data_IF_715544022292
#
_entry.id   IF_715544022292
#
_cell.length_a   1.000
_cell.length_b   1.000
_cell.length_c   1.000
_cell.angle_alpha   90.00
_cell.angle_beta   90.00
_cell.angle_gamma   90.00
#
_symmetry.space_group_name_H-M   'P 1'
#
loop_
_entity.id
_entity.type
_entity.pdbx_description
1 polymer ?
#
# COMPACT_ATOMS: atom_id res chain seq x y z
N UNK A 1 -21.98 36.25 28.46
CA UNK A 1 -21.25 35.81 29.73
C UNK A 1 -21.98 34.42 29.72
N UNK A 2 -22.95 33.50 30.39
CA UNK A 2 -23.18 32.09 30.39
C UNK A 2 -23.64 31.58 28.77
N UNK A 3 -24.01 32.31 28.17
CA UNK A 3 -24.43 31.55 26.59
C UNK A 3 -23.40 31.81 25.72
N UNK A 4 -22.21 32.24 26.01
CA UNK A 4 -20.98 32.46 25.24
C UNK A 4 -20.14 31.67 25.65
N UNK A 5 -20.00 31.03 26.94
CA UNK A 5 -19.42 30.57 27.41
C UNK A 5 -19.91 28.81 26.86
N UNK A 6 -21.10 28.86 26.68
CA UNK A 6 -21.62 27.21 26.00
C UNK A 6 -21.53 27.05 24.49
N UNK A 7 -21.30 28.78 24.15
CA UNK A 7 -20.93 28.33 22.52
C UNK A 7 -19.20 27.99 22.70
N UNK A 8 -18.35 28.69 23.58
CA UNK A 8 -16.86 28.08 23.51
C UNK A 8 -16.82 26.28 23.65
N UNK A 9 -17.36 26.23 24.86
CA UNK A 9 -17.62 24.72 25.62
C UNK A 9 -18.06 23.82 24.22
N UNK A 10 -18.86 24.43 23.92
CA UNK A 10 -19.74 23.45 22.72
C UNK A 10 -18.66 23.25 21.24
N UNK A 11 -17.75 24.32 20.74
CA UNK A 11 -16.62 24.43 19.55
C UNK A 11 -15.43 24.09 20.52
N UNK A 12 -14.77 23.53 21.33
CA UNK A 12 -14.15 23.16 21.74
C UNK A 12 -14.36 21.55 21.58
N UNK A 13 -15.59 21.10 21.82
CA UNK A 13 -16.12 19.74 22.40
C UNK A 13 -15.99 19.31 20.85
N UNK A 14 -16.71 20.19 19.60
CA UNK A 14 -16.86 19.61 18.33
C UNK A 14 -15.62 19.44 17.52
N UNK A 15 -14.49 20.37 18.03
CA UNK A 15 -13.20 20.16 17.69
C UNK A 15 -12.44 18.86 17.64
N UNK A 16 -12.64 18.72 19.25
CA UNK A 16 -12.21 17.60 19.33
C UNK A 16 -12.33 16.35 18.89
N UNK A 17 -14.04 16.28 18.92
CA UNK A 17 -14.53 15.43 17.99
C UNK A 17 -13.90 15.41 16.94
N UNK A 18 -13.78 16.03 16.10
CA UNK A 18 -13.84 16.13 14.87
C UNK A 18 -12.27 15.60 14.74
N UNK A 19 -11.45 16.15 15.63
CA UNK A 19 -9.98 15.66 15.51
C UNK A 19 -9.98 13.64 15.48
N UNK A 20 -10.23 13.52 16.47
CA UNK A 20 -10.82 12.03 16.95
C UNK A 20 -10.96 11.38 16.27
N UNK A 21 -12.30 11.67 15.39
CA UNK A 21 -12.50 10.98 13.67
C UNK A 21 -11.89 10.91 12.92
N UNK A 22 -11.30 12.34 12.46
CA UNK A 22 -10.17 12.23 11.19
C UNK A 22 -8.83 11.05 11.68
N UNK A 23 -8.65 11.24 13.34
CA UNK A 23 -7.55 10.04 13.43
C UNK A 23 -8.12 8.83 13.49
N UNK A 24 -9.23 8.42 14.07
CA UNK A 24 -9.71 7.15 13.71
C UNK A 24 -9.97 6.86 12.36
N UNK A 25 -10.16 7.38 11.33
CA UNK A 25 -10.05 7.13 9.98
C UNK A 25 -9.27 6.83 9.49
N UNK A 26 -8.13 7.56 9.31
CA UNK A 26 -6.53 7.79 9.13
C UNK A 26 -6.07 6.23 9.46
N UNK A 27 -6.19 5.86 10.86
CA UNK A 27 -6.29 4.64 11.56
C UNK A 27 -6.38 3.60 10.79
N UNK A 28 -7.74 3.52 10.59
CA UNK A 28 -8.61 2.58 9.37
C UNK A 28 -7.73 2.34 8.39
N UNK A 29 -7.42 3.44 7.60
CA UNK A 29 -7.30 3.25 6.38
C UNK A 29 -5.95 2.99 6.48
N UNK A 30 -4.85 3.10 6.76
CA UNK A 30 -3.53 2.51 6.95
C UNK A 30 -3.58 0.88 7.51
N UNK A 31 -4.42 0.57 8.29
CA UNK A 31 -4.66 -0.85 8.51
C UNK A 31 -5.08 -1.43 6.88
N UNK A 32 -6.43 -0.99 6.73
CA UNK A 32 -6.69 -1.61 5.26
C UNK A 32 -5.59 -1.50 4.59
N UNK A 33 -4.86 -0.35 4.38
CA UNK A 33 -3.72 -0.68 3.08
C UNK A 33 -2.49 -1.04 3.96
N UNK A 34 -2.59 -1.57 4.88
CA UNK A 34 -1.10 -2.78 5.16
C UNK A 34 -1.55 -4.03 4.67
N UNK A 35 -2.76 -4.70 5.40
CA UNK A 35 -3.38 -5.95 4.78
C UNK A 35 -3.68 -5.80 3.32
N UNK A 36 -3.98 -4.92 2.56
CA UNK A 36 -4.32 -4.55 1.31
C UNK A 36 -2.35 -5.09 0.75
N UNK A 37 -1.77 -4.25 1.04
CA UNK A 37 -0.28 -4.62 0.49
C UNK A 37 0.28 -5.81 1.03
N UNK A 38 -0.02 -6.07 2.16
CA UNK A 38 0.71 -7.63 2.37
C UNK A 38 -0.08 -8.89 1.73
N UNK A 39 -1.12 -8.58 1.39
CA UNK A 39 -2.36 -9.89 0.76
C UNK A 39 -1.50 -9.70 -1.16
N UNK A 40 -1.07 -8.06 -1.33
CA UNK A 40 -0.45 -8.38 -2.94
C UNK A 40 0.97 -9.07 -3.07
N UNK A 41 1.45 -8.85 -2.15
CA UNK A 41 2.99 -9.40 -2.02
C UNK A 41 3.22 -11.07 -1.66
N UNK A 42 1.63 -11.65 -1.10
CA UNK A 42 1.82 -13.21 -0.81
C UNK A 42 1.08 -14.10 -2.16
N UNK A 43 0.45 -12.86 -3.16
CA UNK A 43 -0.27 -13.37 -4.35
C UNK A 43 1.18 -13.32 -5.43
N UNK A 44 2.38 -12.17 -5.21
CA UNK A 44 3.22 -12.46 -6.15
C UNK A 44 4.46 -13.30 -5.69
N UNK A 45 4.54 -13.99 -3.92
CA UNK A 45 5.20 -14.54 -3.78
C UNK A 45 4.67 -16.25 -4.36
N UNK A 46 3.56 -16.25 -4.14
CA UNK A 46 2.93 -17.61 -4.53
C UNK A 46 3.27 -18.20 -6.34
N UNK A 47 2.68 -16.46 -6.83
CA UNK A 47 2.80 -16.87 -8.19
C UNK A 47 4.59 -16.94 -8.36
N UNK A 48 5.18 -16.62 -7.84
CA UNK A 48 6.92 -16.71 -8.08
C UNK A 48 7.14 -18.32 -7.85
N UNK A 49 6.52 -19.10 -6.71
CA UNK A 49 6.70 -20.21 -5.96
C UNK A 49 6.38 -21.24 -7.29
N UNK A 50 4.82 -21.04 -7.48
CA UNK A 50 4.50 -21.92 -8.62
C UNK A 50 5.08 -21.85 -10.16
N UNK A 51 5.90 -20.83 -10.71
CA UNK A 51 6.46 -20.37 -11.35
C UNK A 51 7.90 -21.15 -11.70
N UNK A 52 8.09 -21.25 -10.68
CA UNK A 52 9.66 -22.41 -10.33
C UNK A 52 9.51 -23.68 -10.03
N UNK A 53 8.07 -24.07 -9.59
CA UNK A 53 7.70 -25.34 -9.06
C UNK A 53 7.22 -26.39 -10.81
N UNK A 54 6.13 -25.63 -11.34
CA UNK A 54 5.47 -25.76 -12.31
C UNK A 54 5.63 -25.35 -14.08
N UNK A 55 6.61 -24.46 -14.06
CA UNK A 55 7.05 -23.52 -15.11
C UNK A 55 6.27 -22.77 -16.07
N UNK A 56 5.52 -22.18 -15.15
CA UNK A 56 4.39 -21.47 -15.53
C UNK A 56 4.80 -20.34 -16.54
N UNK A 57 4.76 -20.32 -17.68
CA UNK A 57 4.55 -18.96 -18.82
C UNK A 57 3.62 -17.84 -18.44
N UNK A 58 4.23 -17.03 -19.62
CA UNK A 58 2.97 -15.72 -19.24
C UNK A 58 1.45 -15.99 -19.39
N UNK A 59 0.92 -17.13 -20.05
CA UNK A 59 -0.35 -17.87 -20.22
C UNK A 59 -1.19 -17.99 -18.87
N UNK A 60 -0.89 -18.67 -18.33
CA UNK A 60 -1.24 -18.70 -16.87
C UNK A 60 -1.29 -17.78 -15.84
N UNK A 61 -0.51 -16.91 -15.89
CA UNK A 61 -0.63 -15.72 -15.27
C UNK A 61 -2.16 -14.89 -15.79
N UNK A 62 -2.22 -14.61 -17.10
CA UNK A 62 -2.98 -14.21 -17.69
C UNK A 62 -4.51 -14.26 -17.16
N UNK A 63 -4.55 -15.69 -17.53
CA UNK A 63 -6.23 -16.61 -16.72
C UNK A 63 -6.19 -16.76 -15.64
N UNK A 64 -5.03 -16.70 -14.56
CA UNK A 64 -5.49 -16.43 -13.05
C UNK A 64 -5.80 -14.90 -12.72
N UNK A 65 -5.14 -13.79 -13.45
CA UNK A 65 -5.65 -12.61 -13.31
C UNK A 65 -7.21 -12.31 -13.98
N UNK A 66 -7.32 -12.70 -14.81
CA UNK A 66 -8.75 -12.98 -15.47
C UNK A 66 -9.66 -13.80 -14.54
N UNK A 67 -9.52 -15.11 -13.84
CA UNK A 67 -10.41 -15.56 -12.93
C UNK A 67 -10.27 -14.74 -11.73
N UNK A 68 -9.35 -13.94 -11.13
CA UNK A 68 -9.32 -13.50 -9.80
C UNK A 68 -10.02 -12.00 -10.32
N UNK A 69 -10.54 -11.89 -11.26
CA UNK A 69 -11.43 -10.39 -11.71
C UNK A 69 -12.26 -10.22 -12.01
N UNK A 70 -12.74 -11.83 -12.14
CA UNK A 70 -13.92 -12.43 -12.06
C UNK A 70 -14.82 -12.31 -10.89
N UNK A 71 -14.23 -12.68 -9.63
CA UNK A 71 -14.38 -13.57 -8.57
C UNK A 71 -14.49 -12.12 -7.77
N UNK A 72 -13.90 -11.26 -7.80
CA UNK A 72 -12.99 -10.24 -7.05
C UNK A 72 -13.54 -9.09 -8.06
N UNK A 73 -14.50 -8.33 -8.42
CA UNK A 73 -14.82 -7.35 -9.35
C UNK A 73 -14.90 -5.89 -9.44
N UNK A 74 -15.09 -6.02 -7.68
CA UNK A 74 -14.50 -5.02 -6.90
C UNK A 74 -13.66 -4.34 -6.38
N UNK A 75 -12.61 -5.46 -6.66
CA UNK A 75 -11.21 -5.26 -6.38
C UNK A 75 -9.88 -4.72 -7.27
N UNK A 76 -10.19 -3.54 -7.87
CA UNK A 76 -9.58 -2.85 -9.07
C UNK A 76 -8.11 -3.26 -8.87
N UNK A 77 -7.23 -3.60 -7.96
CA UNK A 77 -6.40 -3.99 -8.00
C UNK A 77 -6.08 -5.12 -8.46
N UNK A 78 -6.64 -6.33 -9.01
CA UNK A 78 -6.13 -8.00 -9.68
C UNK A 78 -6.24 -7.61 -11.37
N UNK A 79 -5.84 -6.27 -11.81
CA UNK A 79 -5.55 -6.69 -13.16
C UNK A 79 -4.39 -7.03 -13.50
N UNK A 80 -4.28 -7.65 -14.55
CA UNK A 80 -2.88 -8.58 -15.42
C UNK A 80 -1.79 -7.61 -15.52
N UNK A 81 -1.58 -6.17 -15.37
CA UNK A 81 -0.59 -5.66 -14.83
C UNK A 81 0.03 -5.16 -13.38
N UNK A 82 -0.86 -5.40 -12.59
CA UNK A 82 -0.76 -5.66 -11.37
C UNK A 82 -0.17 -6.56 -10.62
N UNK A 83 -0.99 -8.16 -10.82
CA UNK A 83 -0.70 -9.17 -10.61
C UNK A 83 1.08 -9.37 -11.30
N UNK A 84 1.54 -8.90 -12.59
CA UNK A 84 2.92 -9.00 -13.01
C UNK A 84 3.88 -7.58 -11.77
N UNK A 85 3.06 -6.80 -11.34
CA UNK A 85 3.95 -5.49 -10.39
C UNK A 85 4.20 -6.38 -8.53
N UNK A 86 2.98 -7.21 -8.35
CA UNK A 86 2.69 -8.14 -7.53
C UNK A 86 4.01 -9.20 -7.50
N UNK A 87 4.59 -9.95 -8.26
CA UNK A 87 5.90 -10.75 -8.21
C UNK A 87 7.04 -9.92 -8.59
N UNK A 88 6.98 -8.80 -9.33
CA UNK A 88 8.26 -7.73 -9.03
C UNK A 88 8.19 -7.22 -7.57
N UNK A 89 7.52 -6.94 -6.85
CA UNK A 89 6.80 -6.71 -5.50
C UNK A 89 7.83 -7.80 -4.57
N UNK A 90 6.90 -8.97 -4.67
CA UNK A 90 7.86 -10.49 -3.90
C UNK A 90 9.23 -10.45 -4.11
N UNK A 91 10.04 -10.14 -5.52
CA UNK A 91 10.76 -10.42 -6.03
C UNK A 91 11.79 -9.47 -5.08
N UNK A 92 11.10 -8.45 -5.18
CA UNK A 92 11.87 -6.63 -4.45
C UNK A 92 12.69 -6.95 -2.97
N UNK A 93 11.53 -7.57 -2.41
CA UNK A 93 10.96 -7.29 -1.01
C UNK A 93 11.01 -9.10 -0.47
N UNK A 94 12.12 -9.79 -0.30
CA UNK A 94 12.02 -11.44 -0.05
C UNK A 94 11.39 -11.12 1.48
N UNK A 95 11.62 -10.43 2.39
CA UNK A 95 11.10 -10.72 3.64
C UNK A 95 9.85 -10.05 4.34
N UNK A 96 8.92 -10.70 4.55
CA UNK A 96 7.68 -10.10 5.21
C UNK A 96 7.63 -9.12 5.80
N UNK A 97 8.46 -9.11 6.66
CA UNK A 97 8.97 -8.15 7.31
C UNK A 97 9.34 -6.74 6.70
N UNK A 98 9.92 -6.62 5.76
CA UNK A 98 10.11 -5.15 5.50
C UNK A 98 8.96 -4.93 4.72
N UNK A 99 7.97 -5.53 4.11
CA UNK A 99 6.54 -5.54 3.50
C UNK A 99 5.53 -4.86 4.48
N UNK A 100 5.82 -5.40 5.74
CA UNK A 100 4.70 -4.57 7.01
C UNK A 100 5.36 -3.31 7.65
N UNK A 101 6.52 -3.45 7.67
CA UNK A 101 6.91 -2.40 8.45
C UNK A 101 7.43 -1.32 7.50
N UNK A 102 7.45 -1.23 6.08
CA UNK A 102 7.73 -0.50 5.50
C UNK A 102 7.08 -0.23 4.25
N UNK A 103 6.65 -1.19 3.19
CA UNK A 103 5.78 -1.14 2.26
C UNK A 103 4.80 -1.09 2.60
N UNK A 104 3.94 -1.46 3.50
CA UNK A 104 2.69 -1.61 3.60
C UNK A 104 2.30 0.11 4.58
N UNK A 105 2.87 0.96 4.20
CA UNK A 105 3.36 1.96 5.27
C UNK A 105 2.54 3.01 4.24
N UNK A 106 3.10 2.99 2.53
CA UNK A 106 2.62 3.73 1.30
C UNK A 106 1.53 3.22 0.63
N UNK A 107 0.86 3.92 -0.23
CA UNK A 107 -0.10 3.53 -1.08
C UNK A 107 0.92 2.18 -2.55
N UNK A 108 -0.25 1.10 -2.50
CA UNK A 108 0.29 0.21 -3.81
C UNK A 108 0.77 0.83 -4.50
N UNK A 109 0.25 2.30 -5.05
CA UNK A 109 0.65 2.48 -6.64
C UNK A 109 2.27 3.16 -6.52
N UNK A 110 2.28 3.70 -5.48
CA UNK A 110 3.72 3.84 -4.55
C UNK A 110 4.57 3.45 -4.90
N UNK A 111 4.48 1.82 -4.49
CA UNK A 111 5.42 0.97 -4.10
C UNK A 111 5.50 0.44 -5.68
N UNK A 112 4.71 0.27 -6.69
CA UNK A 112 4.79 0.12 -7.89
C UNK A 112 6.10 1.20 -8.67
N UNK A 113 5.95 2.29 -8.53
CA UNK A 113 6.88 3.48 -8.77
C UNK A 113 8.16 3.44 -8.34
N UNK A 114 7.99 3.23 -7.10
CA UNK A 114 9.13 3.26 -6.11
C UNK A 114 10.34 1.81 -6.51
N UNK A 115 9.46 0.11 -6.74
CA UNK A 115 10.10 -0.32 -7.58
C UNK A 115 10.78 -0.17 -8.82
N UNK A 116 10.05 0.13 -10.02
CA UNK A 116 10.37 0.49 -11.02
C UNK A 116 11.32 1.57 -11.54
N UNK A 117 11.20 2.09 -10.68
CA UNK A 117 12.19 3.73 -10.56
C UNK A 117 13.85 3.16 -10.04
N UNK A 118 13.42 2.90 -8.89
CA UNK A 118 15.21 2.52 -8.03
C UNK A 118 15.40 1.27 -7.66
N UNK A 119 16.51 0.66 -8.49
CA UNK A 119 16.84 -0.29 -8.73
C UNK A 119 17.81 -0.56 -7.24
N UNK A 120 18.20 -0.21 -6.61
CA UNK A 120 19.14 -0.69 -4.92
C UNK A 120 18.24 -0.52 -4.40
N UNK A 121 17.77 -1.95 -3.55
CA UNK A 121 17.13 -1.93 -2.53
C UNK A 121 17.01 -0.74 -1.24
N UNK A 122 18.45 -0.70 -0.84
CA UNK A 122 19.26 0.37 -0.29
C UNK A 122 18.12 1.74 -0.20
N UNK A 123 18.61 2.26 -1.43
CA UNK A 123 17.79 3.68 -1.89
C UNK A 123 16.36 3.75 -1.80
N UNK A 124 15.35 2.30 -2.39
CA UNK A 124 14.25 1.90 -1.85
C UNK A 124 14.06 1.99 -0.47
N UNK A 125 14.42 1.66 0.62
CA UNK A 125 14.33 2.09 1.88
C UNK A 125 14.24 2.79 2.36
N UNK A 126 15.67 3.69 1.74
CA UNK A 126 15.57 5.43 3.10
C UNK A 126 14.72 5.85 2.16
N UNK A 127 14.32 5.74 1.00
CA UNK A 127 13.01 6.68 0.11
C UNK A 127 11.77 6.52 0.89
N UNK A 128 11.67 5.54 1.10
CA UNK A 128 10.19 4.79 1.62
C UNK A 128 10.00 5.40 3.36
N UNK A 129 11.18 5.15 3.88
CA UNK A 129 11.71 6.22 5.14
C UNK A 129 11.13 7.74 5.41
N UNK A 130 12.06 7.77 4.01
CA UNK A 130 11.40 9.32 4.63
C UNK A 130 10.65 9.88 3.36
N UNK A 131 9.68 9.34 2.82
CA UNK A 131 8.18 9.55 2.42
C UNK A 131 7.63 9.57 4.07
N UNK A 132 7.20 8.51 4.66
CA UNK A 132 6.71 8.33 5.67
C UNK A 132 6.93 9.27 6.63
N UNK A 133 8.10 9.68 6.77
CA UNK A 133 8.46 10.53 7.74
C UNK A 133 8.39 12.13 7.26
N UNK A 134 8.13 12.42 5.82
CA UNK A 134 7.17 13.69 5.82
C UNK A 134 5.82 13.36 5.41
N UNK A 135 5.09 12.46 6.14
CA UNK A 135 3.66 12.56 6.44
C UNK A 135 2.97 12.71 4.94
N UNK A 136 3.55 11.72 3.91
CA UNK A 136 3.28 11.71 2.81
C UNK A 136 2.59 12.60 1.84
N UNK A 137 3.01 13.74 2.35
CA UNK A 137 2.96 15.03 1.35
C UNK A 137 3.98 15.63 0.41
N UNK A 138 4.93 14.55 0.67
CA UNK A 138 6.18 15.13 -0.44
C UNK A 138 6.33 13.96 -1.31
N UNK A 139 6.56 15.01 -2.33
CA UNK A 139 6.95 14.59 -3.83
C UNK A 139 8.97 14.54 -3.43
N UNK A 140 8.85 13.47 -2.70
CA UNK A 140 10.06 12.64 -2.31
C UNK A 140 10.09 12.14 -4.29
N UNK A 141 10.87 13.06 -5.45
CA UNK A 141 11.02 11.59 -6.13
C UNK A 141 12.52 12.52 -6.54
N UNK A 142 13.08 11.51 -6.56
CA UNK A 142 14.99 12.02 -7.11
C UNK A 142 14.09 11.63 -8.87
N UNK A 143 13.45 12.80 -9.61
CA UNK A 143 13.72 13.00 -10.67
C UNK A 143 14.97 12.99 -10.94
N UNK A 144 15.82 11.79 -11.56
CA UNK A 144 17.16 11.95 -12.57
C UNK A 144 16.32 11.64 -13.80
#
# INVERSE_FOLDING_TARGET
MASEILTKAYQELLDDLKNRIRNARVRAANSVNRELILLYWQIGKTTLECQAEEGWGSKVIERLADDLRHEFSDMLGLSRANLFYMRVFAEAYPEEQIVQQLAGQIPWWHNVVTIASLKDPKLREWYIRAYIENGGAGRCFPIA
#
